data_IF_163903674955
#
_entry.id   IF_163903674955
#
_cell.length_a   1.000
_cell.length_b   1.000
_cell.length_c   1.000
_cell.angle_alpha   90.00
_cell.angle_beta   90.00
_cell.angle_gamma   90.00
#
_symmetry.space_group_name_H-M   'P 1'
#
loop_
_entity.id
_entity.type
_entity.pdbx_description
1 polymer ?
2 non-polymer ?
3 water ?
#
# COMPACT_ATOMS: atom_id res chain seq x y z
N UNK A 2 18.69 22.38 19.27
CA UNK A 2 20.07 21.91 19.28
C UNK A 2 20.52 21.53 17.87
N UNK A 3 21.34 20.49 17.78
CA UNK A 3 21.92 20.05 16.51
C UNK A 3 21.45 18.63 16.17
N UNK A 4 21.17 18.40 14.89
CA UNK A 4 20.59 17.14 14.46
C UNK A 4 21.51 16.34 13.54
N UNK A 5 22.80 16.64 13.56
CA UNK A 5 23.75 15.86 12.79
C UNK A 5 24.63 15.04 13.72
N UNK A 6 24.83 15.55 14.94
CA UNK A 6 25.61 14.85 15.95
C UNK A 6 24.76 13.75 16.57
N UNK A 7 25.32 12.54 16.56
CA UNK A 7 24.72 11.36 17.19
C UNK A 7 24.67 11.50 18.65
N UNK A 8 23.67 10.82 19.18
CA UNK A 8 23.43 10.82 20.59
C UNK A 8 24.23 9.69 21.20
N UNK A 9 24.33 9.68 22.53
CA UNK A 9 24.97 8.54 23.18
C UNK A 9 24.24 7.25 22.85
N UNK A 10 24.98 6.22 22.41
CA UNK A 10 24.39 4.93 22.08
C UNK A 10 23.64 4.31 23.25
N UNK A 11 22.82 3.31 22.94
CA UNK A 11 22.20 2.49 23.95
C UNK A 11 22.27 1.03 23.45
N UNK A 12 22.94 0.20 24.23
CA UNK A 12 23.25 -1.18 23.87
C UNK A 12 22.02 -2.06 24.03
N UNK A 13 21.11 -1.60 24.89
CA UNK A 13 19.83 -2.25 25.06
C UNK A 13 19.11 -2.16 23.72
N UNK A 14 19.29 -1.01 23.07
CA UNK A 14 18.57 -0.66 21.86
C UNK A 14 19.09 -1.38 20.62
N UNK A 15 20.41 -1.35 20.40
CA UNK A 15 21.01 -1.95 19.21
C UNK A 15 20.71 -3.43 19.06
N UNK A 16 20.56 -4.13 20.18
CA UNK A 16 20.34 -5.56 20.11
C UNK A 16 18.89 -5.80 19.72
N UNK A 17 18.04 -4.80 19.97
CA UNK A 17 16.65 -4.86 19.56
C UNK A 17 16.48 -4.62 18.06
N UNK A 18 16.94 -3.46 17.60
CA UNK A 18 16.81 -3.06 16.21
C UNK A 18 17.60 -3.93 15.23
N UNK A 19 18.76 -4.38 15.66
CA UNK A 19 19.80 -4.87 14.75
C UNK A 19 20.15 -6.35 14.94
N UNK A 20 19.19 -7.22 14.69
CA UNK A 20 19.40 -8.66 14.88
C UNK A 20 20.29 -9.27 13.80
N UNK A 21 21.60 -9.07 13.93
CA UNK A 21 22.56 -9.71 13.04
C UNK A 21 22.37 -9.42 11.56
N UNK A 34 20.93 -6.49 -14.85
CA UNK A 34 19.63 -5.93 -14.51
C UNK A 34 19.51 -4.48 -15.01
N UNK A 35 18.52 -4.18 -15.86
CA UNK A 35 18.47 -2.85 -16.47
C UNK A 35 17.61 -1.84 -15.67
N UNK A 36 17.95 -0.57 -15.77
CA UNK A 36 17.21 0.46 -15.06
C UNK A 36 16.92 1.64 -15.96
N UNK A 37 15.66 2.03 -16.03
CA UNK A 37 15.22 3.13 -16.88
C UNK A 37 14.95 4.41 -16.08
N UNK A 38 15.40 5.55 -16.61
CA UNK A 38 15.14 6.85 -16.01
C UNK A 38 14.57 7.81 -17.08
N UNK A 39 13.56 8.58 -16.72
CA UNK A 39 12.87 9.42 -17.70
C UNK A 39 12.54 10.81 -17.16
N UNK A 40 13.30 11.81 -17.61
CA UNK A 40 13.02 13.19 -17.26
C UNK A 40 14.22 14.10 -17.37
N UNK A 41 13.99 15.41 -17.22
CA UNK A 41 15.04 16.41 -17.25
C UNK A 41 16.07 16.23 -16.13
N UNK A 42 17.31 16.61 -16.42
CA UNK A 42 18.37 16.76 -15.42
C UNK A 42 18.38 15.69 -14.32
N UNK A 43 18.11 14.43 -14.67
CA UNK A 43 18.16 13.38 -13.68
C UNK A 43 19.60 13.14 -13.24
N UNK A 44 19.92 13.48 -11.98
CA UNK A 44 21.30 13.40 -11.49
C UNK A 44 21.80 11.97 -11.57
N UNK A 45 23.06 11.81 -11.99
CA UNK A 45 23.62 10.47 -12.26
C UNK A 45 23.50 9.56 -11.05
N UNK A 46 23.39 8.27 -11.35
CA UNK A 46 23.14 7.26 -10.32
C UNK A 46 24.42 6.85 -9.62
N UNK A 47 24.32 5.99 -8.60
CA UNK A 47 25.45 5.81 -7.69
C UNK A 47 26.09 4.47 -7.20
N UNK A 48 27.41 4.53 -7.21
CA UNK A 48 28.37 3.50 -6.78
C UNK A 48 28.04 2.68 -5.45
N UNK A 49 27.58 3.31 -4.34
CA UNK A 49 27.85 2.88 -2.97
C UNK A 49 27.26 3.97 -2.14
N UNK A 50 26.99 3.68 -0.89
CA UNK A 50 26.41 4.65 -0.01
C UNK A 50 27.37 5.80 0.24
N UNK A 51 28.63 5.54 -0.02
CA UNK A 51 29.69 6.52 0.19
C UNK A 51 29.69 7.83 -0.68
N UNK A 52 29.18 7.88 -1.93
CA UNK A 52 29.23 9.14 -2.76
C UNK A 52 28.84 10.43 -2.11
N UNK A 53 27.63 10.31 -1.59
CA UNK A 53 26.83 11.45 -1.17
C UNK A 53 26.94 11.34 0.29
N UNK A 54 27.55 12.36 0.81
CA UNK A 54 27.76 12.47 2.22
C UNK A 54 26.36 12.50 2.81
N UNK A 55 25.87 11.31 3.17
CA UNK A 55 24.60 11.19 3.88
C UNK A 55 24.76 11.76 5.28
N UNK A 56 25.90 11.45 5.89
CA UNK A 56 26.16 11.89 7.25
C UNK A 56 26.35 10.70 8.16
N UNK A 57 26.95 10.94 9.32
CA UNK A 57 27.42 9.83 10.14
C UNK A 57 26.26 8.97 10.64
N UNK A 58 25.17 9.58 11.11
CA UNK A 58 24.07 8.84 11.71
C UNK A 58 23.54 7.80 10.74
N UNK A 59 23.54 8.15 9.46
CA UNK A 59 23.05 7.24 8.45
C UNK A 59 23.99 6.05 8.21
N UNK A 60 25.25 6.28 7.84
CA UNK A 60 26.16 5.17 7.58
C UNK A 60 26.59 4.48 8.87
N UNK A 61 26.57 5.25 9.96
CA UNK A 61 26.72 4.65 11.27
C UNK A 61 25.72 3.53 11.33
N UNK A 62 24.46 3.89 11.13
CA UNK A 62 23.38 2.92 11.10
C UNK A 62 23.38 1.99 9.89
N UNK A 63 23.93 2.46 8.77
CA UNK A 63 24.00 1.63 7.57
C UNK A 63 24.85 0.39 7.83
N UNK A 64 25.96 0.57 8.54
CA UNK A 64 26.81 -0.56 8.84
C UNK A 64 26.14 -1.43 9.89
N UNK A 65 25.45 -0.80 10.83
CA UNK A 65 24.70 -1.55 11.81
C UNK A 65 23.67 -2.44 11.13
N UNK A 66 23.00 -1.92 10.10
CA UNK A 66 21.84 -2.59 9.52
C UNK A 66 22.13 -3.66 8.46
N UNK A 67 23.40 -4.12 8.39
CA UNK A 67 23.83 -5.19 7.47
C UNK A 67 23.91 -4.74 5.99
N UNK A 68 23.35 -3.59 5.62
CA UNK A 68 23.37 -3.22 4.20
C UNK A 68 24.80 -3.03 3.70
N UNK A 69 25.14 -3.70 2.59
CA UNK A 69 26.50 -3.65 2.03
C UNK A 69 26.57 -2.75 0.79
N UNK A 70 25.79 -3.11 -0.23
CA UNK A 70 25.63 -2.27 -1.42
C UNK A 70 24.14 -1.94 -1.47
N UNK A 71 23.81 -0.70 -1.84
CA UNK A 71 22.40 -0.29 -1.99
C UNK A 71 21.68 -1.24 -2.99
N UNK A 72 20.39 -1.11 -3.24
CA UNK A 72 19.81 -2.02 -4.23
C UNK A 72 19.63 -1.27 -5.54
N UNK A 73 19.43 -1.99 -6.66
CA UNK A 73 19.27 -1.30 -7.96
C UNK A 73 18.29 -0.13 -7.88
N UNK A 74 17.18 -0.34 -7.18
CA UNK A 74 16.24 0.74 -6.92
C UNK A 74 16.87 1.78 -6.02
N UNK A 75 17.40 1.31 -4.88
CA UNK A 75 17.99 2.21 -3.89
C UNK A 75 19.04 3.11 -4.49
N UNK A 76 19.54 2.73 -5.64
CA UNK A 76 20.70 3.40 -6.20
C UNK A 76 20.38 4.44 -7.25
N UNK A 77 19.31 4.21 -7.98
CA UNK A 77 18.82 5.25 -8.86
C UNK A 77 17.90 6.16 -8.05
N UNK A 78 17.28 5.62 -7.01
CA UNK A 78 16.35 6.39 -6.18
C UNK A 78 17.02 7.34 -5.19
N UNK A 79 17.89 6.80 -4.33
CA UNK A 79 18.50 7.60 -3.26
C UNK A 79 19.17 8.91 -3.74
N UNK A 80 19.90 8.90 -4.88
CA UNK A 80 20.50 10.17 -5.32
C UNK A 80 19.49 11.17 -5.85
N UNK A 81 18.49 10.67 -6.58
CA UNK A 81 17.43 11.53 -7.08
C UNK A 81 16.70 12.24 -5.95
N UNK A 82 16.45 11.51 -4.87
CA UNK A 82 15.77 12.04 -3.69
C UNK A 82 16.64 13.05 -2.96
N UNK A 83 17.90 12.70 -2.77
CA UNK A 83 18.84 13.58 -2.07
C UNK A 83 19.00 14.91 -2.82
N UNK A 84 18.78 14.87 -4.13
CA UNK A 84 18.92 16.05 -4.97
C UNK A 84 17.61 16.85 -5.08
N UNK A 85 16.75 16.72 -4.08
CA UNK A 85 15.49 17.45 -4.02
C UNK A 85 14.69 17.38 -5.32
N UNK A 86 14.47 16.15 -5.82
CA UNK A 86 13.69 15.94 -7.02
C UNK A 86 12.63 14.87 -6.81
N UNK A 87 11.37 15.19 -7.12
CA UNK A 87 10.29 14.21 -7.04
C UNK A 87 10.57 13.03 -7.94
N UNK A 88 9.99 11.87 -7.63
CA UNK A 88 10.14 10.69 -8.48
C UNK A 88 8.97 9.71 -8.39
N UNK A 89 8.84 8.91 -9.44
CA UNK A 89 7.80 7.92 -9.53
C UNK A 89 8.50 6.63 -9.90
N UNK A 90 8.53 5.67 -8.96
CA UNK A 90 9.36 4.50 -9.12
C UNK A 90 8.55 3.22 -9.17
N UNK A 91 8.92 2.35 -10.10
CA UNK A 91 8.29 1.05 -10.21
C UNK A 91 9.29 -0.06 -9.94
N UNK A 92 8.94 -0.96 -9.03
CA UNK A 92 9.82 -2.05 -8.64
C UNK A 92 9.00 -3.15 -8.00
N UNK A 93 9.42 -4.39 -8.20
CA UNK A 93 8.73 -5.54 -7.63
C UNK A 93 9.14 -5.62 -6.20
N UNK A 94 8.44 -6.39 -5.41
CA UNK A 94 8.80 -6.29 -4.03
C UNK A 94 9.99 -7.14 -3.70
N UNK A 95 10.57 -6.85 -2.55
CA UNK A 95 11.84 -7.39 -2.16
C UNK A 95 12.94 -6.60 -2.83
N UNK A 96 12.62 -5.49 -3.48
CA UNK A 96 13.62 -4.71 -4.20
C UNK A 96 14.35 -3.66 -3.36
N UNK A 97 13.93 -3.51 -2.11
CA UNK A 97 14.56 -2.57 -1.19
C UNK A 97 14.08 -1.15 -1.42
N UNK A 98 12.80 -1.00 -1.77
CA UNK A 98 12.27 0.33 -2.04
C UNK A 98 12.13 1.14 -0.75
N UNK A 99 11.89 0.46 0.37
CA UNK A 99 11.68 1.14 1.65
C UNK A 99 12.89 2.00 2.05
N UNK A 100 14.06 1.38 2.09
CA UNK A 100 15.27 2.11 2.44
C UNK A 100 15.62 3.13 1.38
N UNK A 101 15.08 2.94 0.17
CA UNK A 101 15.39 3.83 -0.94
C UNK A 101 14.96 5.26 -0.66
N UNK A 102 13.83 5.42 0.04
CA UNK A 102 13.38 6.76 0.39
C UNK A 102 13.68 7.13 1.83
N UNK A 103 13.72 6.14 2.72
CA UNK A 103 13.97 6.42 4.12
C UNK A 103 15.37 6.95 4.34
N UNK A 104 16.35 6.39 3.64
CA UNK A 104 17.74 6.78 3.86
C UNK A 104 18.01 8.24 3.46
N UNK A 105 17.63 8.65 2.25
CA UNK A 105 17.97 10.02 1.89
C UNK A 105 17.10 11.05 2.62
N UNK A 106 15.80 10.76 2.76
CA UNK A 106 14.90 11.65 3.49
C UNK A 106 15.42 11.95 4.88
N UNK A 107 15.68 10.89 5.65
CA UNK A 107 16.19 11.05 7.01
C UNK A 107 17.53 11.74 7.01
N UNK A 108 18.35 11.48 6.00
CA UNK A 108 19.64 12.14 5.88
C UNK A 108 19.47 13.66 5.80
N UNK A 109 18.53 14.10 4.95
CA UNK A 109 18.24 15.53 4.80
C UNK A 109 17.74 16.13 6.10
N UNK A 110 16.80 15.44 6.74
CA UNK A 110 16.22 15.94 7.98
C UNK A 110 17.29 16.11 9.06
N UNK A 111 18.32 15.27 9.02
CA UNK A 111 19.42 15.38 9.98
C UNK A 111 20.29 16.60 9.71
N UNK A 112 20.49 16.91 8.43
CA UNK A 112 21.38 18.00 8.04
C UNK A 112 20.70 19.35 8.17
N UNK A 113 19.47 19.45 7.64
CA UNK A 113 18.74 20.70 7.63
C UNK A 113 18.29 21.10 9.04
N UNK A 114 17.96 20.11 9.86
CA UNK A 114 17.52 20.35 11.22
C UNK A 114 16.02 20.28 11.25
N UNK A 115 15.41 20.37 12.45
CA UNK A 115 13.95 20.27 12.51
C UNK A 115 13.28 21.31 11.62
N UNK A 116 13.81 22.52 11.63
CA UNK A 116 13.25 23.58 10.83
C UNK A 116 12.73 24.66 11.75
N UNK A 117 12.78 25.89 11.28
CA UNK A 117 12.49 27.06 12.10
C UNK A 117 11.10 27.01 12.71
N UNK A 118 10.14 26.51 11.95
CA UNK A 118 8.76 26.39 12.40
C UNK A 118 8.66 25.57 13.68
N UNK A 119 8.99 24.29 13.59
CA UNK A 119 8.95 23.39 14.73
C UNK A 119 9.69 23.95 15.93
N UNK A 120 10.95 24.33 15.68
CA UNK A 120 11.80 25.01 16.66
C UNK A 120 11.06 26.09 17.42
N UNK A 121 10.46 27.00 16.65
CA UNK A 121 9.72 28.12 17.21
C UNK A 121 8.63 27.70 18.19
N UNK A 122 8.34 26.40 18.26
CA UNK A 122 7.29 25.90 19.12
C UNK A 122 7.78 24.85 20.11
N UNK A 123 9.10 24.66 20.22
CA UNK A 123 9.62 23.59 21.08
C UNK A 123 9.85 24.12 22.49
N UNK A 130 3.72 19.60 22.99
CA UNK A 130 2.95 18.37 23.11
C UNK A 130 1.63 18.43 22.36
N UNK A 131 0.77 17.43 22.61
CA UNK A 131 -0.52 17.25 21.90
C UNK A 131 -0.37 17.26 20.38
N UNK A 132 -1.10 18.16 19.70
CA UNK A 132 -1.11 18.19 18.24
C UNK A 132 0.28 18.21 17.63
N UNK A 133 0.54 17.24 16.74
CA UNK A 133 1.88 17.05 16.20
C UNK A 133 1.94 17.44 14.74
N UNK A 134 3.10 17.94 14.31
CA UNK A 134 3.31 18.27 12.91
C UNK A 134 4.52 17.49 12.41
N UNK A 135 4.25 16.39 11.71
CA UNK A 135 5.32 15.57 11.16
C UNK A 135 6.08 16.27 10.05
N UNK A 136 7.40 16.09 10.04
CA UNK A 136 8.23 16.63 8.98
C UNK A 136 8.05 15.80 7.71
N UNK A 137 7.81 14.50 7.88
CA UNK A 137 7.61 13.61 6.75
C UNK A 137 6.42 12.69 6.96
N UNK A 138 5.63 12.51 5.91
CA UNK A 138 4.49 11.60 5.96
C UNK A 138 4.66 10.45 4.97
N UNK A 139 4.63 9.22 5.46
CA UNK A 139 4.66 8.05 4.57
C UNK A 139 3.34 7.29 4.61
N UNK A 140 2.65 7.23 3.47
CA UNK A 140 1.37 6.53 3.39
C UNK A 140 1.55 5.12 2.88
N UNK A 141 0.98 4.16 3.61
CA UNK A 141 1.14 2.76 3.28
C UNK A 141 -0.23 2.14 3.22
N UNK A 142 -0.36 1.06 2.43
CA UNK A 142 -1.65 0.41 2.21
C UNK A 142 -2.16 -0.39 3.39
N UNK A 143 -1.25 -1.09 4.08
CA UNK A 143 -1.66 -2.07 5.09
C UNK A 143 -0.91 -1.94 6.39
N UNK A 144 -1.45 -2.54 7.45
CA UNK A 144 -0.73 -2.64 8.70
C UNK A 144 0.66 -3.29 8.53
N UNK A 145 0.71 -4.42 7.83
CA UNK A 145 1.95 -5.14 7.66
C UNK A 145 3.04 -4.28 7.01
N UNK A 146 2.73 -3.64 5.90
CA UNK A 146 3.73 -2.79 5.27
C UNK A 146 4.05 -1.57 6.11
N UNK A 147 3.02 -1.01 6.78
CA UNK A 147 3.22 0.19 7.59
C UNK A 147 4.20 -0.13 8.71
N UNK A 148 4.00 -1.28 9.36
CA UNK A 148 4.88 -1.70 10.44
C UNK A 148 6.28 -1.92 9.90
N UNK A 149 6.36 -2.56 8.74
CA UNK A 149 7.65 -2.80 8.09
C UNK A 149 8.43 -1.51 7.87
N UNK A 150 7.78 -0.51 7.28
CA UNK A 150 8.42 0.77 7.05
C UNK A 150 8.85 1.38 8.38
N UNK A 151 7.94 1.29 9.35
CA UNK A 151 8.19 1.82 10.67
C UNK A 151 9.46 1.22 11.28
N UNK A 152 9.54 -0.12 11.24
CA UNK A 152 10.65 -0.81 11.89
C UNK A 152 11.98 -0.43 11.28
N UNK A 153 12.03 -0.24 9.98
CA UNK A 153 13.29 0.19 9.39
C UNK A 153 13.53 1.68 9.64
N UNK A 154 12.46 2.44 9.84
CA UNK A 154 12.63 3.84 10.17
C UNK A 154 13.38 3.96 11.50
N UNK A 155 13.02 3.09 12.45
CA UNK A 155 13.68 3.03 13.75
C UNK A 155 15.17 2.71 13.60
N UNK A 156 15.48 1.76 12.72
CA UNK A 156 16.87 1.38 12.45
C UNK A 156 17.69 2.58 12.00
N UNK A 157 17.11 3.39 11.13
CA UNK A 157 17.86 4.50 10.56
C UNK A 157 17.70 5.78 11.32
N UNK A 158 16.86 5.79 12.34
CA UNK A 158 16.73 6.96 13.21
C UNK A 158 17.38 6.73 14.55
N UNK A 159 17.88 5.52 14.77
CA UNK A 159 18.65 5.21 15.97
C UNK A 159 19.79 6.21 16.13
N UNK A 160 19.95 6.72 17.36
CA UNK A 160 20.99 7.69 17.71
C UNK A 160 20.70 9.07 17.11
N UNK A 161 19.47 9.27 16.66
CA UNK A 161 19.06 10.58 16.15
C UNK A 161 17.94 11.12 17.03
N UNK A 162 17.60 12.40 16.84
CA UNK A 162 16.52 12.99 17.62
C UNK A 162 15.22 12.98 16.83
N UNK A 163 15.22 12.23 15.73
CA UNK A 163 14.01 12.01 14.95
C UNK A 163 13.22 10.84 15.51
N UNK A 164 11.99 11.09 15.92
CA UNK A 164 11.19 10.03 16.50
C UNK A 164 10.06 9.64 15.56
N UNK A 165 10.09 8.41 15.05
CA UNK A 165 9.06 7.95 14.14
C UNK A 165 7.87 7.33 14.84
N UNK A 166 6.71 7.33 14.17
CA UNK A 166 5.51 6.71 14.72
C UNK A 166 4.78 5.99 13.61
N UNK A 167 3.92 5.04 13.96
CA UNK A 167 3.14 4.37 12.95
C UNK A 167 1.70 4.26 13.44
N UNK A 168 0.73 4.52 12.57
CA UNK A 168 -0.67 4.33 12.93
C UNK A 168 -1.36 3.56 11.80
N UNK A 169 -2.40 2.80 12.12
CA UNK A 169 -3.09 2.00 11.12
C UNK A 169 -4.48 1.63 11.60
N UNK A 170 -5.35 1.24 10.68
CA UNK A 170 -6.70 0.88 11.07
C UNK A 170 -6.70 -0.50 11.69
N UNK A 171 -7.87 -0.99 12.05
CA UNK A 171 -8.00 -2.32 12.64
C UNK A 171 -7.17 -2.47 13.91
N UNK A 172 -7.17 -1.42 14.73
CA UNK A 172 -6.43 -1.40 15.98
C UNK A 172 -6.89 -0.23 16.85
N UNK A 173 -6.69 -0.35 18.16
CA UNK A 173 -7.13 0.67 19.10
C UNK A 173 -6.48 2.00 18.78
N UNK A 174 -7.31 3.02 18.59
CA UNK A 174 -6.80 4.34 18.26
C UNK A 174 -6.26 5.07 19.49
N UNK A 175 -6.71 4.68 20.67
CA UNK A 175 -6.32 5.36 21.90
C UNK A 175 -4.82 5.33 22.20
N UNK A 176 -4.17 4.18 21.98
CA UNK A 176 -2.74 3.98 22.24
C UNK A 176 -1.95 4.67 21.16
N UNK A 177 -2.57 4.78 19.99
CA UNK A 177 -1.91 5.39 18.84
C UNK A 177 -1.85 6.87 19.11
N UNK A 178 -2.98 7.43 19.52
CA UNK A 178 -3.09 8.85 19.84
C UNK A 178 -2.07 9.23 20.89
N UNK A 179 -1.91 8.37 21.88
CA UNK A 179 -1.00 8.64 22.97
C UNK A 179 0.46 8.45 22.55
N UNK A 180 0.68 7.52 21.62
CA UNK A 180 2.00 7.34 21.03
C UNK A 180 2.40 8.59 20.25
N UNK A 181 1.42 9.18 19.58
CA UNK A 181 1.67 10.41 18.82
C UNK A 181 2.12 11.51 19.75
N UNK A 182 1.38 11.69 20.84
CA UNK A 182 1.58 12.83 21.73
C UNK A 182 2.95 12.80 22.42
N UNK A 183 3.65 11.68 22.29
CA UNK A 183 5.01 11.59 22.80
C UNK A 183 6.03 12.25 21.86
N UNK A 184 5.57 12.70 20.70
CA UNK A 184 6.47 13.32 19.74
C UNK A 184 6.49 12.54 18.43
N UNK A 185 6.40 13.23 17.32
CA UNK A 185 6.34 12.55 16.05
C UNK A 185 6.89 13.38 14.90
N UNK A 186 8.06 13.02 14.39
CA UNK A 186 8.64 13.77 13.29
C UNK A 186 8.41 13.07 11.98
N UNK A 187 8.48 11.74 12.00
CA UNK A 187 8.20 10.94 10.82
C UNK A 187 7.00 10.04 11.08
N UNK A 188 5.96 10.22 10.28
CA UNK A 188 4.75 9.43 10.49
C UNK A 188 4.51 8.45 9.36
N UNK A 189 4.33 7.17 9.71
CA UNK A 189 3.87 6.15 8.79
C UNK A 189 2.38 5.90 9.05
N UNK A 190 1.56 5.86 8.01
CA UNK A 190 0.12 5.73 8.25
C UNK A 190 -0.66 5.08 7.12
N UNK A 191 -1.73 4.39 7.48
CA UNK A 191 -2.71 3.97 6.49
C UNK A 191 -3.67 5.14 6.39
N UNK A 192 -4.08 5.49 5.16
CA UNK A 192 -4.85 6.70 4.87
C UNK A 192 -6.09 6.87 5.74
N UNK A 193 -6.86 5.81 5.95
CA UNK A 193 -8.08 5.93 6.73
C UNK A 193 -7.87 6.34 8.17
N UNK A 194 -6.74 5.92 8.74
CA UNK A 194 -6.46 6.18 10.15
C UNK A 194 -5.86 7.58 10.29
N UNK A 195 -5.10 8.00 9.29
CA UNK A 195 -4.52 9.35 9.30
C UNK A 195 -5.61 10.39 9.23
N UNK A 196 -6.58 10.17 8.35
CA UNK A 196 -7.72 11.06 8.25
C UNK A 196 -8.46 11.12 9.58
N UNK A 197 -8.54 9.99 10.27
CA UNK A 197 -9.17 9.95 11.58
C UNK A 197 -8.40 10.82 12.59
N UNK A 198 -7.07 10.78 12.52
CA UNK A 198 -6.24 11.56 13.44
C UNK A 198 -6.39 13.06 13.16
N UNK A 199 -6.41 13.43 11.88
CA UNK A 199 -6.53 14.83 11.52
C UNK A 199 -7.86 15.40 12.01
N UNK A 200 -8.96 14.72 11.70
CA UNK A 200 -10.27 15.15 12.19
C UNK A 200 -10.34 15.25 13.72
N UNK A 201 -9.48 14.50 14.42
CA UNK A 201 -9.45 14.53 15.89
C UNK A 201 -8.49 15.58 16.39
N UNK A 202 -7.84 16.28 15.47
CA UNK A 202 -6.93 17.34 15.86
C UNK A 202 -5.62 16.85 16.43
N UNK A 203 -5.20 15.65 16.04
CA UNK A 203 -3.98 15.08 16.58
C UNK A 203 -2.78 15.28 15.67
N UNK A 204 -3.05 15.47 14.37
CA UNK A 204 -1.98 15.58 13.36
C UNK A 204 -2.21 16.74 12.42
N UNK A 205 -1.18 17.55 12.23
CA UNK A 205 -1.27 18.61 11.25
C UNK A 205 -0.17 18.49 10.22
N UNK A 206 -0.50 18.77 8.97
CA UNK A 206 0.42 18.57 7.88
C UNK A 206 1.07 19.86 7.40
N UNK A 207 0.91 20.94 8.17
CA UNK A 207 1.38 22.27 7.76
C UNK A 207 2.86 22.35 7.49
N UNK A 208 3.65 21.51 8.15
CA UNK A 208 5.10 21.60 8.01
C UNK A 208 5.70 20.33 7.45
N UNK A 209 4.85 19.48 6.89
CA UNK A 209 5.31 18.26 6.27
C UNK A 209 6.06 18.61 5.00
N UNK A 210 7.31 18.18 4.90
CA UNK A 210 8.20 18.58 3.81
C UNK A 210 8.53 17.42 2.88
N UNK A 211 8.31 16.19 3.33
CA UNK A 211 8.50 14.99 2.51
C UNK A 211 7.27 14.10 2.53
N UNK A 212 6.74 13.77 1.35
CA UNK A 212 5.56 12.90 1.28
C UNK A 212 5.90 11.66 0.47
N UNK A 213 5.46 10.49 0.96
CA UNK A 213 5.75 9.25 0.28
C UNK A 213 4.51 8.39 0.17
N UNK A 214 4.18 7.98 -1.05
CA UNK A 214 3.12 7.00 -1.23
C UNK A 214 3.70 5.64 -1.59
N UNK A 215 3.88 4.77 -0.60
CA UNK A 215 4.44 3.45 -0.86
C UNK A 215 3.32 2.52 -1.30
N UNK A 216 3.59 1.71 -2.34
CA UNK A 216 2.60 0.77 -2.86
C UNK A 216 1.32 1.50 -3.29
N UNK A 217 1.47 2.57 -4.07
CA UNK A 217 0.35 3.43 -4.47
C UNK A 217 -0.80 2.67 -5.14
N UNK A 218 -0.46 1.86 -6.13
CA UNK A 218 -1.45 1.07 -6.88
C UNK A 218 -2.38 0.27 -5.96
N UNK A 219 -1.81 -0.36 -4.95
CA UNK A 219 -2.62 -1.13 -4.01
C UNK A 219 -3.54 -0.26 -3.15
N UNK A 220 -3.06 0.92 -2.76
CA UNK A 220 -3.87 1.84 -1.98
C UNK A 220 -5.09 2.25 -2.76
N UNK A 221 -4.92 2.39 -4.08
CA UNK A 221 -6.05 2.68 -4.94
C UNK A 221 -6.96 1.47 -5.09
N UNK A 222 -6.39 0.27 -5.11
CA UNK A 222 -7.21 -0.95 -5.27
C UNK A 222 -8.17 -1.13 -4.10
N UNK A 223 -7.73 -0.75 -2.91
CA UNK A 223 -8.54 -0.89 -1.71
C UNK A 223 -9.50 0.29 -1.53
N UNK A 224 -9.38 1.27 -2.44
CA UNK A 224 -10.29 2.39 -2.47
C UNK A 224 -9.94 3.50 -1.50
N UNK A 225 -8.64 3.80 -1.39
CA UNK A 225 -8.15 4.83 -0.47
C UNK A 225 -8.03 6.20 -1.15
N UNK A 226 -8.38 6.26 -2.44
CA UNK A 226 -8.19 7.47 -3.22
C UNK A 226 -8.89 8.69 -2.63
N UNK A 227 -10.16 8.55 -2.20
CA UNK A 227 -10.76 9.74 -1.59
C UNK A 227 -9.99 10.21 -0.38
N UNK A 228 -9.52 9.26 0.44
CA UNK A 228 -8.79 9.62 1.64
C UNK A 228 -7.45 10.23 1.28
N UNK A 229 -6.79 9.66 0.28
CA UNK A 229 -5.48 10.17 -0.08
C UNK A 229 -5.63 11.58 -0.63
N UNK A 230 -6.72 11.84 -1.34
CA UNK A 230 -6.90 13.15 -1.92
C UNK A 230 -7.35 14.14 -0.86
N UNK A 231 -7.88 13.62 0.23
CA UNK A 231 -8.23 14.46 1.36
C UNK A 231 -6.97 14.91 2.08
N UNK A 232 -6.05 13.96 2.26
CA UNK A 232 -4.80 14.21 2.97
C UNK A 232 -3.90 15.18 2.22
N UNK A 233 -3.72 14.93 0.93
CA UNK A 233 -2.75 15.67 0.15
C UNK A 233 -3.30 16.99 -0.37
N UNK A 234 -4.43 16.94 -1.05
CA UNK A 234 -4.96 18.08 -1.78
C UNK A 234 -5.86 19.00 -0.97
N UNK A 235 -6.67 18.41 -0.10
CA UNK A 235 -7.75 19.14 0.54
C UNK A 235 -7.41 19.66 1.92
N UNK A 236 -6.14 19.66 2.31
CA UNK A 236 -5.86 20.12 3.66
C UNK A 236 -4.77 21.18 3.70
N UNK A 237 -3.99 21.16 4.76
CA UNK A 237 -2.98 22.18 5.00
C UNK A 237 -1.61 21.76 4.50
N UNK A 238 -1.57 20.71 3.71
CA UNK A 238 -0.30 20.18 3.25
C UNK A 238 0.32 21.04 2.16
N UNK A 239 1.59 21.40 2.31
CA UNK A 239 2.30 22.22 1.32
C UNK A 239 2.12 21.65 -0.04
N UNK A 240 1.94 22.50 -1.06
CA UNK A 240 1.69 22.08 -2.44
C UNK A 240 2.97 21.56 -3.09
N UNK A 241 2.84 20.88 -4.22
CA UNK A 241 4.00 20.33 -4.93
C UNK A 241 4.94 21.47 -5.31
N UNK A 242 6.23 21.18 -5.38
CA UNK A 242 7.22 22.21 -5.62
C UNK A 242 7.80 22.73 -4.32
N UNK A 243 6.94 22.80 -3.29
CA UNK A 243 7.37 23.19 -1.95
C UNK A 243 7.77 21.95 -1.17
N UNK A 244 6.85 21.01 -1.08
CA UNK A 244 7.12 19.71 -0.49
C UNK A 244 7.87 18.82 -1.49
N UNK A 245 8.52 17.78 -0.98
CA UNK A 245 9.16 16.78 -1.83
C UNK A 245 8.29 15.54 -1.82
N UNK A 246 7.87 15.08 -3.00
CA UNK A 246 6.90 13.99 -3.11
C UNK A 246 7.46 12.78 -3.87
N UNK A 247 7.17 11.59 -3.35
CA UNK A 247 7.65 10.34 -3.95
C UNK A 247 6.59 9.25 -3.94
N UNK A 248 6.41 8.58 -5.07
CA UNK A 248 5.45 7.49 -5.20
C UNK A 248 6.19 6.23 -5.61
N UNK A 249 5.83 5.10 -4.99
CA UNK A 249 6.39 3.81 -5.35
C UNK A 249 5.22 2.91 -5.68
N UNK A 250 5.32 2.26 -6.84
CA UNK A 250 4.22 1.46 -7.32
C UNK A 250 4.72 0.32 -8.18
N UNK A 251 4.25 -0.88 -7.87
CA UNK A 251 4.56 -2.08 -8.64
C UNK A 251 4.07 -1.90 -10.07
N UNK A 252 2.76 -1.83 -10.24
CA UNK A 252 2.13 -1.57 -11.53
C UNK A 252 2.07 -0.07 -11.81
N UNK A 253 1.72 0.30 -13.04
CA UNK A 253 1.61 1.70 -13.40
C UNK A 253 0.36 1.97 -14.24
N UNK A 254 -0.84 1.70 -13.69
CA UNK A 254 -2.11 1.94 -14.39
C UNK A 254 -2.29 3.41 -14.76
N UNK A 255 -3.33 3.72 -15.52
CA UNK A 255 -3.57 5.09 -15.96
C UNK A 255 -4.00 5.95 -14.76
N UNK A 256 -4.75 5.37 -13.83
CA UNK A 256 -5.17 6.12 -12.67
C UNK A 256 -3.97 6.51 -11.81
N UNK A 257 -2.91 5.70 -11.87
CA UNK A 257 -1.69 6.02 -11.14
C UNK A 257 -0.86 7.09 -11.83
N UNK A 258 -0.78 7.08 -13.16
CA UNK A 258 -0.04 8.16 -13.83
C UNK A 258 -0.78 9.48 -13.73
N UNK A 259 -2.10 9.43 -13.57
CA UNK A 259 -2.87 10.64 -13.32
C UNK A 259 -2.58 11.16 -11.93
N UNK A 260 -2.44 10.21 -11.00
CA UNK A 260 -2.13 10.56 -9.62
C UNK A 260 -0.75 11.20 -9.56
N UNK A 261 0.20 10.61 -10.28
CA UNK A 261 1.54 11.18 -10.35
C UNK A 261 1.50 12.54 -11.04
N UNK A 262 0.62 12.67 -12.02
CA UNK A 262 0.43 13.95 -12.71
C UNK A 262 0.01 15.02 -11.71
N UNK A 263 -0.91 14.65 -10.82
CA UNK A 263 -1.47 15.61 -9.87
C UNK A 263 -0.59 15.85 -8.64
N UNK A 264 0.11 14.82 -8.16
CA UNK A 264 0.88 14.96 -6.91
C UNK A 264 2.37 15.26 -7.11
N UNK A 265 2.91 14.95 -8.28
CA UNK A 265 4.35 15.09 -8.50
C UNK A 265 4.71 16.35 -9.30
N UNK A 266 5.96 16.78 -9.15
CA UNK A 266 6.42 18.02 -9.77
C UNK A 266 7.74 17.83 -10.52
N UNK A 267 7.66 17.93 -11.84
CA UNK A 267 8.76 17.69 -12.78
C UNK A 267 9.70 16.60 -12.29
N UNK A 268 9.21 15.37 -12.35
CA UNK A 268 9.86 14.25 -11.72
C UNK A 268 10.69 13.36 -12.64
N UNK A 269 11.31 12.34 -12.04
CA UNK A 269 12.04 11.31 -12.77
C UNK A 269 11.29 10.00 -12.62
N UNK A 270 11.16 9.27 -13.72
CA UNK A 270 10.47 7.98 -13.73
C UNK A 270 11.47 6.85 -13.62
N UNK A 271 11.20 5.88 -12.73
CA UNK A 271 12.11 4.75 -12.56
C UNK A 271 11.38 3.43 -12.70
N UNK A 272 12.01 2.52 -13.43
CA UNK A 272 11.56 1.15 -13.53
C UNK A 272 12.76 0.22 -13.61
N UNK A 273 12.85 -0.73 -12.69
CA UNK A 273 13.96 -1.68 -12.70
C UNK A 273 13.59 -2.86 -13.61
N UNK A 274 12.69 -3.73 -13.17
CA UNK A 274 12.08 -4.68 -14.09
C UNK A 274 11.03 -3.88 -14.81
N UNK A 275 10.65 -4.29 -16.02
CA UNK A 275 9.70 -3.49 -16.78
C UNK A 275 8.30 -3.66 -16.20
N UNK A 276 7.62 -2.52 -16.08
CA UNK A 276 6.33 -2.44 -15.42
C UNK A 276 5.19 -3.12 -16.18
N UNK A 277 4.62 -4.16 -15.57
CA UNK A 277 3.40 -4.75 -16.07
C UNK A 277 2.30 -3.73 -15.83
N UNK A 278 1.29 -3.68 -16.70
CA UNK A 278 0.21 -2.70 -16.52
C UNK A 278 -0.61 -3.03 -15.28
N UNK A 279 -0.70 -4.31 -14.96
CA UNK A 279 -1.42 -4.77 -13.77
C UNK A 279 -1.01 -6.20 -13.48
N UNK A 280 -1.21 -6.60 -12.22
CA UNK A 280 -1.12 -7.99 -11.81
C UNK A 280 0.30 -8.51 -11.88
N UNK A 281 0.49 -9.45 -12.80
CA UNK A 281 1.71 -10.25 -12.97
C UNK A 281 1.80 -11.35 -11.91
N UNK A 282 1.22 -11.24 -10.73
CA UNK A 282 1.20 -12.48 -9.95
C UNK A 282 -0.19 -12.94 -9.66
N UNK A 283 -1.09 -12.81 -10.63
CA UNK A 283 -2.40 -13.39 -10.45
C UNK A 283 -2.84 -14.14 -11.69
N UNK A 284 -3.35 -15.34 -11.47
CA UNK A 284 -3.96 -16.11 -12.53
C UNK A 284 -5.42 -15.69 -12.65
N UNK A 285 -5.86 -15.51 -13.89
CA UNK A 285 -7.17 -14.92 -14.13
C UNK A 285 -8.01 -15.89 -14.91
N UNK A 286 -9.21 -16.17 -14.42
CA UNK A 286 -10.04 -17.19 -15.03
C UNK A 286 -11.48 -16.72 -15.10
N UNK A 287 -11.98 -16.58 -16.32
CA UNK A 287 -13.35 -16.19 -16.54
C UNK A 287 -14.16 -17.39 -17.02
N UNK A 288 -15.32 -17.61 -16.42
CA UNK A 288 -16.19 -18.72 -16.78
C UNK A 288 -17.62 -18.22 -17.03
N UNK A 289 -18.30 -18.77 -18.02
CA UNK A 289 -19.70 -18.41 -18.23
C UNK A 289 -20.57 -19.14 -17.22
N UNK A 290 -21.25 -18.40 -16.33
CA UNK A 290 -22.16 -19.01 -15.36
C UNK A 290 -23.44 -18.21 -15.25
N UNK A 291 -24.57 -18.81 -15.63
CA UNK A 291 -25.88 -18.21 -15.42
C UNK A 291 -26.14 -17.99 -13.93
N UNK A 292 -26.95 -16.99 -13.59
CA UNK A 292 -27.25 -16.69 -12.18
C UNK A 292 -27.76 -17.93 -11.46
N UNK A 293 -28.58 -18.70 -12.16
CA UNK A 293 -29.17 -19.91 -11.59
C UNK A 293 -28.11 -20.90 -11.14
N UNK A 294 -26.95 -20.85 -11.80
CA UNK A 294 -25.92 -21.87 -11.61
C UNK A 294 -24.76 -21.41 -10.71
N UNK A 295 -24.74 -20.12 -10.39
CA UNK A 295 -23.62 -19.57 -9.64
C UNK A 295 -23.40 -20.27 -8.30
N UNK A 296 -24.48 -20.55 -7.58
CA UNK A 296 -24.31 -21.17 -6.28
C UNK A 296 -23.61 -22.53 -6.40
N UNK A 297 -24.15 -23.39 -7.25
CA UNK A 297 -23.53 -24.72 -7.47
C UNK A 297 -22.08 -24.56 -7.94
N UNK A 298 -21.84 -23.67 -8.90
CA UNK A 298 -20.49 -23.45 -9.39
C UNK A 298 -19.54 -23.04 -8.27
N UNK A 299 -20.01 -22.13 -7.41
CA UNK A 299 -19.22 -21.71 -6.26
C UNK A 299 -18.83 -22.90 -5.39
N UNK A 300 -19.80 -23.77 -5.13
CA UNK A 300 -19.54 -24.92 -4.27
C UNK A 300 -18.41 -25.77 -4.83
N UNK A 301 -18.41 -25.93 -6.15
CA UNK A 301 -17.35 -26.69 -6.78
C UNK A 301 -16.00 -25.97 -6.63
N UNK A 302 -16.01 -24.65 -6.79
CA UNK A 302 -14.78 -23.89 -6.63
C UNK A 302 -14.19 -24.08 -5.25
N UNK A 303 -15.05 -23.98 -4.24
CA UNK A 303 -14.58 -24.06 -2.87
C UNK A 303 -14.06 -25.47 -2.54
N UNK A 304 -14.73 -26.51 -3.05
CA UNK A 304 -14.30 -27.89 -2.77
C UNK A 304 -12.88 -28.19 -3.26
N UNK A 305 -12.44 -27.47 -4.29
CA UNK A 305 -11.08 -27.64 -4.80
C UNK A 305 -10.06 -26.77 -4.06
N UNK A 306 -10.54 -25.91 -3.18
CA UNK A 306 -9.65 -25.00 -2.47
C UNK A 306 -8.81 -25.77 -1.46
N UNK A 307 -7.51 -25.46 -1.42
CA UNK A 307 -6.66 -25.93 -0.36
C UNK A 307 -7.30 -25.40 0.90
N UNK A 308 -7.94 -26.28 1.66
CA UNK A 308 -8.82 -25.90 2.75
C UNK A 308 -8.24 -24.83 3.68
N UNK A 309 -6.90 -24.73 3.80
CA UNK A 309 -6.38 -23.69 4.66
C UNK A 309 -6.39 -22.31 3.94
N UNK A 310 -6.36 -22.28 2.61
CA UNK A 310 -6.22 -21.01 1.86
C UNK A 310 -7.44 -20.11 1.96
N UNK A 311 -7.17 -18.82 2.16
CA UNK A 311 -8.20 -17.80 2.36
C UNK A 311 -8.87 -17.36 1.06
N UNK A 312 -10.19 -17.23 1.10
CA UNK A 312 -10.96 -16.94 -0.10
C UNK A 312 -11.85 -15.74 0.07
N UNK A 313 -11.81 -14.82 -0.89
CA UNK A 313 -12.65 -13.63 -0.87
C UNK A 313 -13.68 -13.67 -2.00
N UNK A 314 -14.95 -13.47 -1.65
CA UNK A 314 -16.02 -13.57 -2.61
C UNK A 314 -16.74 -12.24 -2.75
N UNK A 315 -16.64 -11.60 -3.91
CA UNK A 315 -17.33 -10.32 -4.13
C UNK A 315 -18.74 -10.51 -4.70
N UNK A 316 -19.71 -9.82 -4.11
CA UNK A 316 -21.06 -9.81 -4.68
C UNK A 316 -21.54 -8.36 -4.84
N UNK A 317 -22.64 -8.18 -5.56
CA UNK A 317 -23.06 -6.84 -5.93
C UNK A 317 -23.79 -6.08 -4.81
N UNK A 318 -24.86 -6.66 -4.30
CA UNK A 318 -25.69 -5.99 -3.29
C UNK A 318 -25.58 -6.61 -1.88
N UNK A 319 -25.95 -5.85 -0.86
CA UNK A 319 -25.93 -6.38 0.51
C UNK A 319 -26.89 -7.54 0.67
N UNK A 320 -28.08 -7.38 0.11
CA UNK A 320 -29.08 -8.43 0.10
C UNK A 320 -28.48 -9.71 -0.46
N UNK A 321 -27.67 -9.58 -1.50
CA UNK A 321 -26.99 -10.72 -2.08
C UNK A 321 -25.88 -11.28 -1.21
N UNK A 322 -25.19 -10.41 -0.48
CA UNK A 322 -24.09 -10.82 0.39
C UNK A 322 -24.57 -11.62 1.58
N UNK A 323 -25.66 -11.15 2.20
CA UNK A 323 -26.21 -11.88 3.33
C UNK A 323 -26.79 -13.22 2.88
N UNK A 324 -27.51 -13.21 1.77
CA UNK A 324 -28.09 -14.43 1.22
C UNK A 324 -27.02 -15.49 0.93
N UNK A 325 -26.01 -15.14 0.15
CA UNK A 325 -24.95 -16.09 -0.18
C UNK A 325 -24.27 -16.65 1.06
N UNK A 326 -23.94 -15.76 1.98
CA UNK A 326 -23.22 -16.15 3.17
C UNK A 326 -24.07 -17.10 3.98
N UNK A 327 -25.36 -16.80 4.02
CA UNK A 327 -26.31 -17.68 4.69
C UNK A 327 -26.24 -19.05 4.03
N UNK A 328 -26.42 -19.05 2.71
CA UNK A 328 -26.29 -20.27 1.93
C UNK A 328 -25.01 -21.03 2.26
N UNK A 329 -23.87 -20.35 2.28
CA UNK A 329 -22.62 -21.09 2.49
C UNK A 329 -22.53 -21.70 3.86
N UNK A 330 -23.01 -20.99 4.87
CA UNK A 330 -22.90 -21.43 6.24
C UNK A 330 -23.68 -22.73 6.49
N UNK A 331 -24.79 -22.90 5.77
CA UNK A 331 -25.69 -24.03 6.00
C UNK A 331 -25.26 -25.27 5.26
N UNK A 332 -24.45 -25.08 4.22
CA UNK A 332 -23.83 -26.18 3.51
C UNK A 332 -22.49 -26.44 4.18
N UNK A 333 -22.34 -25.86 5.37
CA UNK A 333 -21.27 -26.22 6.30
C UNK A 333 -19.89 -25.67 6.02
N UNK A 334 -19.83 -24.45 5.50
CA UNK A 334 -18.54 -23.82 5.30
C UNK A 334 -18.28 -22.80 6.39
N UNK A 335 -17.02 -22.69 6.79
CA UNK A 335 -16.61 -21.66 7.73
C UNK A 335 -16.50 -20.32 7.01
N UNK A 336 -17.59 -19.57 6.96
CA UNK A 336 -17.60 -18.29 6.29
C UNK A 336 -18.06 -17.17 7.20
N UNK A 337 -17.74 -15.96 6.78
CA UNK A 337 -18.24 -14.77 7.44
C UNK A 337 -18.60 -13.74 6.38
N UNK A 338 -19.40 -12.74 6.75
CA UNK A 338 -19.75 -11.70 5.81
C UNK A 338 -19.35 -10.36 6.36
N UNK A 339 -19.05 -9.43 5.46
CA UNK A 339 -18.89 -8.05 5.83
C UNK A 339 -19.91 -7.25 5.09
N UNK A 340 -20.99 -6.92 5.75
CA UNK A 340 -21.87 -6.02 5.07
C UNK A 340 -22.48 -4.97 6.04
N UNK A 341 -23.58 -4.35 5.65
CA UNK A 341 -23.94 -3.03 6.18
C UNK A 341 -25.40 -2.95 6.55
N UNK A 342 -26.10 -3.99 6.15
CA UNK A 342 -27.22 -4.48 6.92
C UNK A 342 -26.60 -5.07 8.20
N UNK A 343 -25.33 -5.46 8.10
CA UNK A 343 -24.53 -5.87 9.25
C UNK A 343 -24.24 -4.67 10.12
N UNK A 344 -24.10 -4.93 11.42
CA UNK A 344 -23.79 -3.87 12.36
C UNK A 344 -22.35 -3.46 12.21
N UNK A 345 -22.08 -2.19 12.46
CA UNK A 345 -20.77 -1.70 12.16
C UNK A 345 -19.66 -2.38 13.00
N UNK A 346 -19.87 -2.84 14.30
CA UNK A 346 -18.77 -3.62 14.99
C UNK A 346 -19.25 -5.07 15.27
N UNK A 347 -19.78 -5.64 14.14
CA UNK A 347 -19.26 -6.93 13.72
C UNK A 347 -17.89 -6.55 12.98
N UNK A 348 -17.78 -5.33 12.41
CA UNK A 348 -16.48 -4.71 12.04
C UNK A 348 -15.28 -5.64 11.64
N UNK A 349 -14.22 -5.58 12.43
CA UNK A 349 -13.06 -6.45 12.20
C UNK A 349 -13.40 -7.83 12.72
N UNK A 350 -14.43 -7.97 13.54
CA UNK A 350 -14.78 -9.31 14.04
C UNK A 350 -14.86 -10.28 12.86
N UNK A 351 -15.53 -9.86 11.78
CA UNK A 351 -15.49 -10.62 10.54
C UNK A 351 -14.07 -10.65 9.99
N UNK A 352 -13.45 -9.48 9.89
CA UNK A 352 -12.07 -9.35 9.40
C UNK A 352 -11.09 -10.19 10.21
N UNK A 353 -11.29 -10.15 11.53
CA UNK A 353 -10.38 -10.72 12.49
C UNK A 353 -10.50 -12.25 12.45
N UNK A 354 -11.69 -12.72 12.12
CA UNK A 354 -11.90 -14.15 11.93
C UNK A 354 -11.30 -14.62 10.61
N UNK A 355 -11.07 -13.67 9.71
CA UNK A 355 -10.59 -14.00 8.37
C UNK A 355 -9.13 -14.42 8.37
N UNK A 356 -8.22 -13.57 8.86
CA UNK A 356 -6.81 -13.94 8.91
C UNK A 356 -6.55 -15.04 9.94
N UNK A 357 -7.50 -15.21 10.85
CA UNK A 357 -7.39 -16.24 11.87
C UNK A 357 -7.48 -17.65 11.25
N UNK A 358 -8.20 -17.74 10.13
CA UNK A 358 -8.41 -19.03 9.48
C UNK A 358 -9.64 -19.69 10.03
N UNK A 359 -10.21 -19.05 11.05
CA UNK A 359 -11.48 -19.45 11.65
C UNK A 359 -12.54 -19.52 10.56
N UNK A 360 -12.63 -18.47 9.76
CA UNK A 360 -13.54 -18.42 8.63
C UNK A 360 -12.80 -17.97 7.38
N UNK A 361 -12.23 -18.93 6.64
CA UNK A 361 -11.43 -18.71 5.42
C UNK A 361 -12.23 -18.19 4.22
N UNK A 362 -13.55 -18.11 4.35
CA UNK A 362 -14.38 -17.56 3.29
C UNK A 362 -15.08 -16.28 3.74
N UNK A 363 -14.76 -15.17 3.10
CA UNK A 363 -15.43 -13.91 3.41
C UNK A 363 -16.24 -13.43 2.21
N UNK A 364 -17.56 -13.33 2.40
CA UNK A 364 -18.44 -12.76 1.40
C UNK A 364 -18.60 -11.26 1.65
N UNK A 365 -18.46 -10.44 0.60
CA UNK A 365 -18.47 -9.00 0.78
C UNK A 365 -18.90 -8.24 -0.47
N UNK A 366 -19.41 -7.02 -0.28
CA UNK A 366 -19.61 -6.10 -1.38
C UNK A 366 -18.38 -5.22 -1.48
N UNK A 367 -18.04 -4.78 -2.69
CA UNK A 367 -16.85 -3.96 -2.89
C UNK A 367 -16.87 -2.70 -2.03
N UNK A 368 -18.04 -2.07 -1.95
CA UNK A 368 -18.20 -0.83 -1.20
C UNK A 368 -17.97 -1.08 0.30
N UNK A 369 -18.40 -2.24 0.79
CA UNK A 369 -18.22 -2.54 2.20
C UNK A 369 -16.80 -2.96 2.54
N UNK A 370 -15.97 -3.14 1.51
CA UNK A 370 -14.61 -3.59 1.75
C UNK A 370 -13.63 -2.46 1.50
N UNK A 371 -14.17 -1.28 1.18
CA UNK A 371 -13.33 -0.09 0.98
C UNK A 371 -12.51 0.23 2.22
N UNK A 372 -11.21 0.35 2.03
CA UNK A 372 -10.33 0.76 3.12
C UNK A 372 -10.21 -0.26 4.22
N UNK A 373 -10.58 -1.50 3.94
CA UNK A 373 -10.40 -2.59 4.91
C UNK A 373 -9.19 -3.42 4.52
N UNK A 374 -8.28 -3.60 5.47
CA UNK A 374 -7.08 -4.39 5.23
C UNK A 374 -7.42 -5.87 5.28
N UNK A 375 -8.03 -6.37 4.21
CA UNK A 375 -8.33 -7.79 4.10
C UNK A 375 -7.11 -8.52 3.60
N UNK A 376 -6.30 -9.03 4.53
CA UNK A 376 -4.97 -9.52 4.17
C UNK A 376 -4.85 -11.03 4.00
N UNK A 377 -3.83 -11.40 3.22
CA UNK A 377 -3.47 -12.78 2.87
C UNK A 377 -4.61 -13.62 2.29
N UNK A 378 -5.28 -13.03 1.29
CA UNK A 378 -6.32 -13.65 0.44
C UNK A 378 -5.79 -14.38 -0.81
N UNK A 379 -5.81 -15.71 -0.81
CA UNK A 379 -5.24 -16.42 -1.95
C UNK A 379 -6.22 -16.52 -3.12
N UNK A 380 -7.51 -16.67 -2.86
CA UNK A 380 -8.46 -16.79 -3.97
C UNK A 380 -9.50 -15.68 -3.92
N UNK A 381 -9.53 -14.87 -4.97
CA UNK A 381 -10.59 -13.90 -5.13
C UNK A 381 -11.61 -14.46 -6.12
N UNK A 382 -12.88 -14.43 -5.73
CA UNK A 382 -13.93 -14.88 -6.63
C UNK A 382 -14.93 -13.79 -6.94
N UNK A 383 -15.03 -13.37 -8.19
CA UNK A 383 -16.07 -12.41 -8.53
C UNK A 383 -17.36 -13.14 -8.86
N UNK A 384 -18.13 -13.44 -7.82
CA UNK A 384 -19.44 -14.04 -7.96
C UNK A 384 -20.29 -13.19 -8.91
N UNK A 385 -20.18 -11.88 -8.73
CA UNK A 385 -20.77 -10.91 -9.62
C UNK A 385 -19.68 -10.01 -10.14
N UNK A 386 -19.76 -9.66 -11.40
CA UNK A 386 -18.77 -8.78 -11.98
C UNK A 386 -19.29 -7.38 -11.88
N UNK A 387 -18.39 -6.41 -11.71
CA UNK A 387 -18.77 -5.00 -11.64
C UNK A 387 -19.14 -4.49 -13.03
N UNK A 388 -19.45 -3.20 -13.17
CA UNK A 388 -19.91 -2.70 -14.45
C UNK A 388 -18.79 -2.02 -15.23
N UNK A 389 -17.66 -1.77 -14.58
CA UNK A 389 -16.50 -1.21 -15.28
C UNK A 389 -15.23 -2.00 -15.01
N UNK A 390 -14.28 -1.94 -15.94
CA UNK A 390 -13.06 -2.73 -15.84
C UNK A 390 -12.13 -2.22 -14.73
N UNK A 391 -12.27 -0.95 -14.36
CA UNK A 391 -11.40 -0.34 -13.34
C UNK A 391 -11.70 -0.92 -11.95
N UNK A 392 -12.97 -1.15 -11.68
CA UNK A 392 -13.35 -1.81 -10.44
C UNK A 392 -12.89 -3.28 -10.44
N UNK A 393 -12.86 -3.90 -11.63
CA UNK A 393 -12.45 -5.29 -11.75
C UNK A 393 -10.97 -5.41 -11.39
N UNK A 394 -10.17 -4.50 -11.93
CA UNK A 394 -8.77 -4.34 -11.52
C UNK A 394 -8.63 -4.13 -10.01
N UNK A 395 -9.51 -3.32 -9.42
CA UNK A 395 -9.47 -3.08 -7.97
C UNK A 395 -9.67 -4.36 -7.19
N UNK A 396 -10.69 -5.13 -7.56
CA UNK A 396 -11.07 -6.33 -6.83
C UNK A 396 -10.01 -7.43 -6.90
N UNK A 397 -9.59 -7.81 -8.09
CA UNK A 397 -8.56 -8.85 -8.19
C UNK A 397 -7.24 -8.37 -7.56
N UNK A 398 -7.16 -7.07 -7.30
CA UNK A 398 -6.00 -6.49 -6.66
C UNK A 398 -5.88 -6.93 -5.21
N UNK A 399 -6.93 -7.55 -4.70
CA UNK A 399 -6.94 -8.04 -3.32
C UNK A 399 -6.20 -9.37 -3.15
N UNK A 400 -5.65 -9.91 -4.22
CA UNK A 400 -4.72 -11.02 -4.04
C UNK A 400 -3.57 -10.52 -3.17
N UNK A 401 -2.98 -11.41 -2.39
CA UNK A 401 -2.00 -11.01 -1.41
C UNK A 401 -0.59 -10.90 -1.97
N UNK A 402 0.24 -11.86 -1.56
CA UNK A 402 1.65 -11.72 -1.73
C UNK A 402 2.09 -11.83 -3.20
N UNK A 403 2.97 -10.92 -3.48
CA UNK A 403 3.98 -10.96 -4.49
C UNK A 403 4.71 -12.26 -4.85
N UNK A 404 5.23 -12.91 -3.80
CA UNK A 404 6.21 -13.95 -3.98
C UNK A 404 5.48 -15.14 -4.53
N UNK A 405 4.17 -15.20 -4.29
CA UNK A 405 3.35 -16.40 -4.47
C UNK A 405 2.27 -16.06 -5.46
N UNK A 406 2.06 -16.93 -6.43
CA UNK A 406 1.05 -16.70 -7.45
C UNK A 406 -0.35 -16.74 -6.83
N UNK A 407 -1.18 -15.76 -7.14
CA UNK A 407 -2.56 -15.74 -6.66
C UNK A 407 -3.61 -16.11 -7.71
N UNK A 408 -4.89 -16.19 -7.32
CA UNK A 408 -5.91 -16.63 -8.28
C UNK A 408 -7.19 -15.82 -8.22
N UNK A 409 -7.69 -15.46 -9.40
CA UNK A 409 -8.91 -14.68 -9.53
C UNK A 409 -9.89 -15.33 -10.48
N UNK A 410 -10.98 -15.86 -9.94
CA UNK A 410 -12.00 -16.49 -10.77
C UNK A 410 -13.24 -15.62 -10.85
N UNK A 411 -13.67 -15.34 -12.08
CA UNK A 411 -14.84 -14.50 -12.31
C UNK A 411 -15.99 -15.23 -13.01
N UNK A 412 -17.17 -15.16 -12.41
CA UNK A 412 -18.40 -15.64 -13.04
C UNK A 412 -18.93 -14.55 -13.96
N UNK A 413 -19.27 -14.94 -15.19
CA UNK A 413 -19.63 -14.01 -16.26
C UNK A 413 -20.90 -14.51 -16.93
N UNK A 414 -21.82 -13.62 -17.26
CA UNK A 414 -22.94 -14.01 -18.10
C UNK A 414 -23.48 -12.81 -18.88
N UNK A 415 -24.76 -12.84 -19.26
CA UNK A 415 -25.31 -11.82 -20.15
C UNK A 415 -25.40 -10.46 -19.48
N UNK A 416 -25.44 -10.46 -18.14
CA UNK A 416 -25.51 -9.21 -17.38
C UNK A 416 -24.23 -8.43 -17.48
N UNK A 417 -23.21 -9.03 -18.07
CA UNK A 417 -21.90 -8.42 -18.05
C UNK A 417 -21.38 -8.06 -19.41
N UNK A 418 -22.23 -8.19 -20.42
CA UNK A 418 -21.89 -7.90 -21.82
C UNK A 418 -21.06 -6.64 -22.03
N UNK A 419 -21.46 -5.55 -21.37
CA UNK A 419 -20.81 -4.24 -21.53
C UNK A 419 -19.29 -4.24 -21.32
N UNK A 420 -18.78 -5.21 -20.58
CA UNK A 420 -17.37 -5.17 -20.19
C UNK A 420 -16.50 -6.19 -20.94
N UNK A 421 -17.07 -6.89 -21.93
CA UNK A 421 -16.33 -7.93 -22.65
C UNK A 421 -15.00 -7.39 -23.17
N UNK A 422 -15.07 -6.34 -23.98
CA UNK A 422 -13.89 -5.88 -24.71
C UNK A 422 -12.82 -5.40 -23.75
N UNK A 423 -13.23 -4.64 -22.74
CA UNK A 423 -12.29 -4.25 -21.69
C UNK A 423 -11.69 -5.49 -21.00
N UNK A 424 -12.54 -6.48 -20.73
CA UNK A 424 -12.06 -7.66 -20.01
C UNK A 424 -11.13 -8.46 -20.91
N UNK A 425 -11.50 -8.57 -22.17
CA UNK A 425 -10.69 -9.24 -23.18
C UNK A 425 -9.32 -8.58 -23.39
N UNK A 426 -9.31 -7.25 -23.46
CA UNK A 426 -8.06 -6.53 -23.63
C UNK A 426 -7.17 -6.69 -22.43
N UNK A 427 -7.79 -6.65 -21.26
CA UNK A 427 -7.05 -6.79 -20.02
C UNK A 427 -6.41 -8.16 -19.95
N UNK A 428 -7.18 -9.19 -20.30
CA UNK A 428 -6.68 -10.56 -20.24
C UNK A 428 -5.53 -10.75 -21.23
N UNK A 429 -5.70 -10.23 -22.44
CA UNK A 429 -4.64 -10.30 -23.43
C UNK A 429 -3.35 -9.60 -22.93
N UNK A 430 -3.48 -8.38 -22.43
CA UNK A 430 -2.33 -7.63 -21.93
C UNK A 430 -1.76 -8.23 -20.64
N UNK A 431 -2.56 -9.01 -19.94
CA UNK A 431 -2.08 -9.66 -18.73
C UNK A 431 -1.53 -11.06 -19.06
N UNK A 432 -1.60 -11.44 -20.33
CA UNK A 432 -1.14 -12.75 -20.78
C UNK A 432 -1.88 -13.89 -20.09
N UNK A 433 -3.21 -13.83 -20.08
CA UNK A 433 -4.04 -14.83 -19.41
C UNK A 433 -4.83 -15.64 -20.41
N UNK A 434 -5.35 -16.79 -20.00
CA UNK A 434 -6.11 -17.59 -20.93
C UNK A 434 -7.41 -16.86 -21.27
N UNK A 435 -7.67 -16.72 -22.56
CA UNK A 435 -8.88 -16.08 -23.01
C UNK A 435 -9.91 -17.14 -23.40
N UNK A 436 -11.03 -17.17 -22.68
CA UNK A 436 -12.15 -18.04 -23.10
C UNK A 436 -12.52 -17.76 -24.55
N UNK A 437 -12.53 -18.80 -25.37
CA UNK A 437 -12.74 -18.65 -26.80
C UNK A 437 -14.10 -18.05 -27.16
N UNK A 438 -15.03 -18.02 -26.21
CA UNK A 438 -16.33 -17.41 -26.45
C UNK A 438 -16.34 -15.90 -26.19
N UNK A 439 -15.31 -15.41 -25.50
CA UNK A 439 -15.30 -14.03 -25.05
C UNK A 439 -15.09 -13.10 -26.26
N UNK A 440 -14.17 -13.49 -27.13
CA UNK A 440 -13.97 -12.77 -28.38
C UNK A 440 -15.25 -12.68 -29.21
N UNK A 441 -15.92 -13.81 -29.33
CA UNK A 441 -17.19 -13.87 -30.07
C UNK A 441 -18.27 -12.96 -29.50
N UNK A 442 -18.14 -12.59 -28.22
CA UNK A 442 -19.09 -11.68 -27.60
C UNK A 442 -18.76 -10.23 -27.95
N UNK A 443 -17.55 -10.00 -28.43
CA UNK A 443 -17.09 -8.68 -28.84
C UNK A 443 -16.84 -8.58 -30.36
X LIG B 1 8.27 -4.25 0.08
X LIG B 1 8.60 -5.29 -1.04
X LIG B 1 6.81 -3.71 -0.13
X LIG B 1 8.43 -4.96 1.40
X LIG B 1 10.95 -3.71 -0.23
X LIG B 1 10.87 -5.16 0.09
X LIG B 1 11.46 -3.52 -1.69
X LIG B 1 9.42 -3.03 -0.10
X LIG B 1 12.55 -3.78 1.96
X LIG B 1 11.48 -4.45 2.73
X LIG B 1 13.39 -2.73 2.71
X LIG B 1 11.94 -2.99 0.72
X LIG B 1 13.45 -4.92 1.34
X LIG B 1 13.29 -6.32 1.71
X LIG B 1 14.49 -6.75 2.50
X LIG B 1 15.70 -6.29 1.83
X LIG B 1 14.56 -6.23 3.93
X LIG B 1 14.82 -7.28 4.85
X LIG B 1 15.72 -5.22 3.90
X LIG B 1 16.43 -5.13 5.13
X LIG B 1 16.60 -5.79 2.81
X LIG B 1 17.47 -4.81 2.17
X LIG B 1 17.12 -3.55 1.78
X LIG B 1 18.10 -2.86 1.23
X LIG B 1 19.17 -3.74 1.28
X LIG B 1 20.51 -3.62 0.85
X LIG B 1 21.01 -2.53 0.27
X LIG B 1 21.32 -4.69 1.04
X LIG B 1 20.83 -5.79 1.60
X LIG B 1 19.59 -6.01 2.04
X LIG B 1 18.80 -4.95 1.84
#
# INVERSE_FOLDING_TARGET
>A
EDDWSKPLPPSERLEQELFSGGNTGINFEKYDDIPVEATGNNCPPHIESFSDVEMGEIIMGNIELTRYTRPTPVQKHAIPIIKEKRDLMACAQTGSGKTAAFLLPILSQIYSDGPGEALRAMKENGRYGRRKQYPISLVLAPTRELAVQIYEEARKFSYRSRVRPCVVYGGADIGQQIRDLERGCHLLVATPGRLVDMMERGKIGLDFCKYLVLDEADRMLDMGFEPQIRRIVEQDTMPPKGVRHTMMFSATFPKEIQMLARDFLDEYIFLAVGRVGSTSENITQKVVWVEESDKRSFLLDLLNATGKDSLTLVFVETKKGADSLEDFLYHEGYACTSIHGDRSQRDREEALHQFRSGKSPILVATAVAARGLDISNVKHVINFDLPSDIEEYVHRIGRTGRVGNLGLATSFFNERNINITKDLLDLLVEAKQEVPSWLENMAYEHHYKGSS
>B hetero
1 ANP PG O1G O2G O3G PB O1B O2B N3B PA O1A O2A O3A O5' C5' C4' O4' C3' O3' C2' O2' C1' N9 C8 N7 C5 C6 N6 N1 C2 N3 C4
#
